data_IF_658806361504
#
_entry.id   IF_658806361504
#
_cell.length_a   1.000
_cell.length_b   1.000
_cell.length_c   1.000
_cell.angle_alpha   90.00
_cell.angle_beta   90.00
_cell.angle_gamma   90.00
#
_symmetry.space_group_name_H-M   'P 1'
#
loop_
_entity.id
_entity.type
_entity.pdbx_description
1 polymer ?
#
# COMPACT_ATOMS: atom_id res chain seq x y z
N UNK A 1 9.31 17.38 38.70
CA UNK A 1 10.79 16.78 38.37
C UNK A 1 10.86 15.58 38.91
N UNK A 2 11.14 14.42 37.92
CA UNK A 2 11.32 12.59 38.51
C UNK A 2 11.53 12.00 36.97
N UNK A 3 12.36 11.84 36.84
CA UNK A 3 12.90 11.21 35.31
C UNK A 3 14.25 11.16 34.55
N UNK A 4 15.53 11.52 35.37
CA UNK A 4 16.46 11.28 35.47
C UNK A 4 17.11 9.88 35.73
N UNK A 5 17.03 9.58 36.70
CA UNK A 5 17.38 7.87 37.49
C UNK A 5 17.40 7.03 36.77
N UNK A 6 16.49 6.74 35.95
CA UNK A 6 16.56 5.50 35.67
C UNK A 6 17.00 5.11 34.05
N UNK A 7 17.98 6.12 33.74
CA UNK A 7 18.75 5.48 32.15
C UNK A 7 20.04 5.32 33.23
N UNK A 8 20.30 5.62 34.21
CA UNK A 8 22.30 5.18 34.37
C UNK A 8 22.09 3.83 35.37
N UNK A 9 21.17 3.35 35.72
CA UNK A 9 20.65 1.77 36.22
C UNK A 9 21.21 1.04 35.53
N UNK A 10 20.38 1.19 33.76
CA UNK A 10 19.92 0.34 32.96
C UNK A 10 22.02 0.17 32.02
N UNK A 11 22.34 0.88 31.85
CA UNK A 11 23.45 1.26 31.11
C UNK A 11 24.40 0.52 32.50
N UNK A 12 24.70 0.92 33.81
CA UNK A 12 25.73 0.23 34.57
C UNK A 12 25.56 -1.41 34.49
N UNK A 13 23.96 -2.03 34.80
CA UNK A 13 23.47 -3.50 34.29
C UNK A 13 24.02 -4.11 33.59
N UNK A 14 23.64 -3.19 32.22
CA UNK A 14 23.97 -3.68 30.67
C UNK A 14 25.77 -4.17 30.48
N UNK A 15 26.63 -2.96 31.28
CA UNK A 15 28.08 -3.05 30.83
C UNK A 15 28.43 -4.85 32.13
N UNK A 16 27.73 -4.49 33.12
CA UNK A 16 28.15 -5.64 34.19
C UNK A 16 27.83 -7.23 33.19
N UNK A 17 26.87 -7.03 32.65
CA UNK A 17 26.67 -8.35 31.56
C UNK A 17 27.91 -8.66 30.98
N UNK A 18 27.99 -7.40 30.12
CA UNK A 18 29.12 -7.33 28.84
C UNK A 18 30.49 -7.84 29.60
N UNK A 19 31.11 -7.47 30.49
CA UNK A 19 32.16 -7.91 31.44
C UNK A 19 31.98 -9.14 31.99
N UNK A 20 30.91 -9.75 32.73
CA UNK A 20 30.96 -11.21 33.43
C UNK A 20 31.20 -12.05 32.12
N UNK A 21 30.31 -11.83 30.59
CA UNK A 21 30.67 -12.62 29.46
C UNK A 21 31.85 -12.37 29.26
N UNK A 22 32.69 -11.52 29.00
CA UNK A 22 33.71 -11.30 28.52
C UNK A 22 34.71 -12.37 29.23
N UNK A 23 34.34 -12.23 30.44
CA UNK A 23 35.04 -13.21 31.92
C UNK A 23 35.22 -14.46 31.71
N UNK A 24 33.86 -14.71 30.99
CA UNK A 24 33.46 -16.43 30.86
C UNK A 24 34.39 -17.14 29.56
N UNK A 25 34.60 -15.91 28.67
CA UNK A 25 34.75 -16.24 27.07
C UNK A 25 36.16 -16.21 27.20
N UNK A 26 36.98 -15.53 27.90
CA UNK A 26 38.23 -15.43 28.30
C UNK A 26 38.88 -16.59 29.30
N UNK A 27 38.45 -17.16 30.27
CA UNK A 27 38.31 -18.38 30.88
C UNK A 27 37.91 -19.98 30.07
N UNK A 28 37.31 -19.54 29.14
CA UNK A 28 37.18 -20.82 28.21
C UNK A 28 38.34 -20.92 27.27
N UNK A 29 38.78 -19.40 26.55
CA UNK A 29 39.86 -19.60 25.38
C UNK A 29 41.37 -20.06 26.64
N UNK A 30 40.87 -19.77 28.18
CA UNK A 30 42.91 -19.75 28.51
C UNK A 30 42.31 -21.62 28.65
N UNK A 31 41.16 -21.84 28.95
CA UNK A 31 40.87 -23.91 29.37
C UNK A 31 40.98 -24.17 28.10
N UNK A 32 40.95 -23.98 27.21
CA UNK A 32 41.45 -24.69 25.59
C UNK A 32 42.53 -24.69 25.53
N UNK A 33 43.22 -23.57 25.35
CA UNK A 33 44.75 -23.28 25.78
C UNK A 33 45.61 -23.83 26.00
N UNK A 34 45.14 -24.47 27.66
CA UNK A 34 45.47 -25.07 28.63
C UNK A 34 45.85 -26.77 27.99
N UNK A 35 44.25 -27.13 27.68
CA UNK A 35 43.55 -28.62 26.92
C UNK A 35 45.11 -28.93 25.88
N UNK A 36 45.20 -27.72 24.45
CA UNK A 36 46.15 -27.88 23.89
C UNK A 36 47.70 -28.15 24.28
N UNK A 37 47.96 -27.64 25.55
CA UNK A 37 49.56 -27.55 25.38
C UNK A 37 49.42 -29.26 25.90
N UNK A 38 48.28 -29.67 27.24
CA UNK A 38 48.31 -30.66 27.54
C UNK A 38 48.40 -31.96 26.43
N UNK A 39 48.18 -31.79 25.13
CA UNK A 39 48.31 -32.97 23.65
C UNK A 39 49.78 -33.26 23.71
N UNK A 40 49.69 -34.15 23.44
CA UNK A 40 50.31 -34.76 22.53
C UNK A 40 51.20 -33.80 21.51
N UNK A 41 52.84 -33.18 20.99
CA UNK A 41 53.12 -32.72 20.08
C UNK A 41 52.59 -32.52 18.75
N UNK A 42 52.35 -33.84 18.51
CA UNK A 42 51.97 -34.32 16.90
C UNK A 42 50.19 -33.34 17.13
N UNK A 43 50.01 -33.51 18.20
CA UNK A 43 48.14 -33.50 18.29
C UNK A 43 47.90 -31.69 18.67
N UNK A 44 48.91 -31.17 19.04
CA UNK A 44 49.06 -29.67 19.35
C UNK A 44 48.29 -29.09 18.33
N UNK A 45 47.25 -27.76 18.37
CA UNK A 45 46.93 -27.10 17.64
C UNK A 45 47.93 -26.04 17.61
N UNK A 46 48.69 -25.32 16.52
CA UNK A 46 49.22 -23.66 16.51
C UNK A 46 48.33 -22.70 17.17
N UNK A 47 49.35 -22.01 17.62
CA UNK A 47 48.22 -20.93 18.51
C UNK A 47 47.72 -19.86 17.89
N UNK A 48 48.65 -19.73 16.52
CA UNK A 48 48.00 -18.46 15.27
C UNK A 48 46.80 -19.00 14.84
N UNK A 49 46.64 -19.99 14.71
CA UNK A 49 45.06 -20.66 14.38
C UNK A 49 43.78 -20.84 15.36
N UNK A 50 44.42 -20.65 16.56
CA UNK A 50 43.38 -20.20 17.86
C UNK A 50 43.12 -18.94 18.07
N UNK A 51 43.71 -18.10 17.04
CA UNK A 51 43.58 -16.08 17.52
C UNK A 51 42.79 -16.04 16.49
N UNK A 52 41.53 -15.38 16.60
CA UNK A 52 40.36 -14.76 16.17
C UNK A 52 41.02 -13.58 15.36
N UNK A 53 41.22 -13.08 13.74
CA UNK A 53 41.62 -12.55 12.89
C UNK A 53 40.17 -11.31 13.10
N UNK A 54 40.34 -10.27 13.85
CA UNK A 54 39.97 -9.31 14.27
C UNK A 54 39.73 -8.48 12.96
N UNK A 55 40.63 -8.66 12.21
CA UNK A 55 40.90 -7.45 11.07
C UNK A 55 40.00 -8.10 9.93
N UNK A 56 40.19 -9.84 9.62
CA UNK A 56 39.16 -9.93 8.53
C UNK A 56 37.60 -10.15 9.07
N UNK A 57 37.49 -9.89 10.47
CA UNK A 57 36.29 -9.67 10.62
C UNK A 57 35.59 -8.91 10.63
N UNK A 58 36.24 -7.92 11.05
CA UNK A 58 35.99 -6.25 10.75
C UNK A 58 35.46 -6.35 9.14
N UNK A 59 36.36 -6.13 8.97
CA UNK A 59 36.44 -6.46 7.03
C UNK A 59 35.06 -6.69 6.57
N UNK A 60 34.70 -8.28 6.87
CA UNK A 60 33.68 -8.75 6.59
C UNK A 60 32.58 -7.98 6.76
N UNK A 61 32.35 -7.65 8.34
CA UNK A 61 31.18 -6.84 9.27
C UNK A 61 31.14 -5.93 7.95
N UNK A 62 32.13 -4.87 7.65
CA UNK A 62 32.38 -3.97 6.53
C UNK A 62 31.62 -3.89 5.16
N UNK A 63 32.43 -4.93 4.86
CA UNK A 63 31.44 -5.41 4.07
C UNK A 63 29.56 -6.09 3.29
N UNK A 64 29.14 -6.11 4.92
CA UNK A 64 28.25 -6.14 4.66
C UNK A 64 27.31 -5.40 4.97
N UNK A 65 27.48 -4.57 5.98
CA UNK A 65 27.35 -3.10 6.15
C UNK A 65 27.10 -2.21 4.98
N UNK A 66 28.49 -2.70 4.21
CA UNK A 66 27.97 -1.99 2.71
C UNK A 66 27.02 -2.27 1.77
N UNK A 67 26.69 -3.73 1.44
CA UNK A 67 25.83 -4.45 0.83
C UNK A 67 24.63 -4.40 1.49
N UNK A 68 24.05 -4.44 2.75
CA UNK A 68 23.04 -3.54 3.33
C UNK A 68 22.36 -2.59 2.65
N UNK A 69 23.40 -1.71 2.97
CA UNK A 69 22.98 -0.37 2.43
C UNK A 69 22.76 0.00 0.97
N UNK A 70 23.27 -0.92 0.00
CA UNK A 70 23.24 -0.67 -1.30
C UNK A 70 21.65 -1.37 -1.47
N UNK A 71 21.47 -2.35 -0.67
CA UNK A 71 19.95 -3.27 -0.71
C UNK A 71 18.99 -2.13 -0.70
N UNK A 72 19.44 -1.56 0.81
CA UNK A 72 18.28 -0.23 1.24
C UNK A 72 18.00 0.66 0.76
N UNK A 73 19.25 1.00 -0.22
CA UNK A 73 18.54 2.15 -0.86
C UNK A 73 18.11 1.90 -2.22
N UNK A 74 18.25 0.64 -2.95
CA UNK A 74 17.77 0.05 -3.75
C UNK A 74 16.07 -0.22 -3.72
N UNK A 75 15.80 -0.61 -2.46
CA UNK A 75 14.46 -1.03 -2.48
C UNK A 75 13.70 0.39 -2.04
N UNK A 76 14.43 1.31 -1.14
CA UNK A 76 13.96 2.96 -1.44
C UNK A 76 13.17 2.92 -2.65
N UNK A 77 14.30 3.29 -3.83
CA UNK A 77 14.24 3.70 -4.86
C UNK A 77 13.30 3.20 -5.38
N UNK A 78 12.83 1.63 -5.59
CA UNK A 78 11.95 0.85 -6.03
C UNK A 78 10.38 1.33 -5.16
N UNK A 79 10.07 1.21 -4.23
CA UNK A 79 9.12 1.62 -3.59
C UNK A 79 8.76 3.08 -3.93
N UNK A 80 9.65 4.16 -3.91
CA UNK A 80 9.25 5.50 -4.25
C UNK A 80 8.63 5.44 -5.69
N UNK A 81 9.25 4.68 -6.61
CA UNK A 81 9.01 4.52 -8.00
C UNK A 81 7.34 3.65 -8.37
N UNK A 82 7.21 2.91 -7.63
CA UNK A 82 5.87 1.89 -6.96
C UNK A 82 4.88 3.51 -6.68
N UNK A 83 5.04 3.53 -5.55
CA UNK A 83 4.19 5.04 -4.80
C UNK A 83 4.22 5.81 -5.89
N UNK A 84 4.78 6.60 -6.66
CA UNK A 84 4.33 7.51 -7.65
C UNK A 84 3.68 6.85 -8.92
N UNK A 85 4.07 5.31 -9.13
CA UNK A 85 2.77 4.91 -10.39
C UNK A 85 1.46 5.25 -9.58
N UNK A 86 1.74 4.26 -8.50
CA UNK A 86 0.18 4.15 -7.84
C UNK A 86 -0.85 5.41 -7.95
N UNK A 87 0.35 6.78 -7.17
CA UNK A 87 -0.08 7.71 -6.99
C UNK A 87 -1.13 8.17 -8.68
N UNK A 88 -0.42 8.18 -9.64
CA UNK A 88 -0.65 8.23 -11.25
C UNK A 88 -1.73 7.71 -11.42
N UNK A 89 -1.94 6.51 -11.62
CA UNK A 89 -2.91 5.51 -12.20
C UNK A 89 -3.86 5.98 -10.98
N UNK A 90 -3.91 6.25 -9.73
CA UNK A 90 -4.94 6.01 -8.70
C UNK A 90 -5.78 7.57 -9.18
N UNK A 91 -4.83 9.09 -9.33
CA UNK A 91 -5.36 10.57 -9.71
C UNK A 91 -6.09 9.90 -10.95
N UNK A 92 -5.74 9.15 -12.36
CA UNK A 92 -6.37 9.50 -13.34
C UNK A 92 -7.81 8.42 -13.77
N UNK A 93 -7.89 6.93 -12.78
CA UNK A 93 -8.50 6.27 -12.67
C UNK A 93 -9.68 6.13 -11.90
N UNK A 94 -9.29 7.03 -10.59
CA UNK A 94 -10.06 6.66 -9.57
C UNK A 94 -10.64 8.08 -9.00
N UNK A 95 -9.78 9.11 -8.70
CA UNK A 95 -9.95 10.38 -8.07
C UNK A 95 -10.96 11.66 -9.33
N UNK A 96 -10.36 11.36 -10.50
CA UNK A 96 -11.14 11.50 -11.38
C UNK A 96 -12.78 10.80 -11.64
N UNK A 97 -12.80 10.11 -10.97
CA UNK A 97 -14.46 9.76 -10.67
C UNK A 97 -15.48 10.45 -10.14
N UNK A 98 -16.63 11.03 -10.36
CA UNK A 98 -17.44 11.34 -9.69
C UNK A 98 -18.04 10.17 -9.11
N UNK A 99 -18.67 8.92 -9.91
CA UNK A 99 -19.21 7.84 -9.03
C UNK A 99 -18.00 6.64 -9.10
N UNK A 100 -17.66 5.80 -8.11
CA UNK A 100 -16.87 4.76 -8.77
C UNK A 100 -17.28 3.47 -8.81
N UNK A 101 -17.09 2.75 -9.15
CA UNK A 101 -17.53 1.25 -9.98
C UNK A 101 -17.91 0.43 -8.97
N UNK A 102 -19.40 0.37 -8.87
CA UNK A 102 -19.62 -0.71 -7.40
C UNK A 102 -20.23 -1.98 -7.71
N UNK A 103 -19.39 -3.23 -7.14
CA UNK A 103 -20.24 -4.39 -7.68
C UNK A 103 -21.08 -4.63 -6.53
N UNK A 104 -22.48 -5.21 -6.75
CA UNK A 104 -23.31 -5.84 -5.99
C UNK A 104 -23.33 -6.90 -6.08
N UNK A 105 -22.83 -7.68 -5.32
CA UNK A 105 -22.56 -9.50 -5.39
C UNK A 105 -24.00 -10.21 -4.54
N UNK A 106 -24.57 -11.14 -5.21
CA UNK A 106 -25.44 -11.51 -4.75
C UNK A 106 -25.41 -13.26 -3.33
N UNK A 107 -25.91 -13.25 -1.74
CA UNK A 107 -25.61 -13.86 -1.38
C UNK A 107 -25.71 -15.64 -1.84
N UNK A 108 -26.38 -16.03 -2.83
CA UNK A 108 -25.83 -17.07 -3.19
C UNK A 108 -26.24 -17.29 -4.93
N UNK A 109 -25.35 -17.52 -5.64
CA UNK A 109 -25.75 -18.67 -6.06
C UNK A 109 -26.11 -17.56 -8.13
N UNK A 110 -25.60 -16.44 -8.00
CA UNK A 110 -25.85 -15.31 -9.08
C UNK A 110 -24.85 -14.49 -9.53
N UNK A 111 -24.74 -14.03 -10.87
CA UNK A 111 -24.06 -13.03 -11.13
C UNK A 111 -24.27 -11.62 -10.57
N UNK A 112 -23.05 -11.18 -10.06
CA UNK A 112 -22.64 -9.79 -9.92
C UNK A 112 -23.58 -8.53 -10.45
N UNK A 113 -23.99 -7.76 -10.58
CA UNK A 113 -24.32 -6.52 -10.36
C UNK A 113 -23.29 -5.27 -10.93
N UNK A 114 -22.66 -5.07 -11.61
CA UNK A 114 -21.52 -3.74 -11.03
C UNK A 114 -22.25 -2.35 -11.85
N UNK A 115 -22.39 -1.11 -11.30
CA UNK A 115 -22.64 0.11 -11.72
C UNK A 115 -21.50 0.52 -12.33
N UNK A 116 -22.28 1.64 -13.23
CA UNK A 116 -21.28 2.05 -14.58
C UNK A 116 -20.44 3.40 -13.70
N UNK A 117 -19.02 2.78 -13.73
CA UNK A 117 -18.28 4.04 -13.41
C UNK A 117 -18.49 5.44 -14.09
N UNK A 118 -18.68 6.60 -13.55
CA UNK A 118 -18.64 7.58 -14.19
C UNK A 118 -17.85 9.00 -13.93
N UNK A 119 -17.14 9.34 -14.88
CA UNK A 119 -16.02 10.43 -14.70
C UNK A 119 -16.64 11.70 -14.40
N UNK A 120 -16.02 12.38 -13.47
CA UNK A 120 -16.25 14.12 -12.91
C UNK A 120 -16.60 15.00 -14.36
N UNK A 121 -17.25 15.47 -14.93
CA UNK A 121 -17.72 15.89 -15.45
C UNK A 121 -16.62 17.35 -15.22
N UNK A 122 -15.96 18.02 -16.09
CA UNK A 122 -15.40 19.69 -16.34
C UNK A 122 -16.67 20.86 -16.17
N UNK A 123 -16.75 21.78 -15.38
CA UNK A 123 -17.23 23.28 -15.55
C UNK A 123 -17.89 23.20 -17.05
N UNK A 124 -16.85 22.95 -17.83
CA UNK A 124 -17.30 23.07 -19.48
C UNK A 124 -18.54 22.28 -20.03
N UNK A 125 -18.07 20.66 -19.80
CA UNK A 125 -18.77 20.09 -20.22
C UNK A 125 -20.45 20.19 -19.39
N UNK A 126 -20.85 20.04 -18.07
CA UNK A 126 -21.71 20.47 -17.46
C UNK A 126 -22.34 21.89 -17.85
N UNK A 127 -21.84 22.76 -18.05
CA UNK A 127 -22.36 23.59 -18.70
C UNK A 127 -23.47 23.20 -20.04
N UNK A 128 -22.33 22.66 -20.90
CA UNK A 128 -22.89 21.92 -22.36
C UNK A 128 -23.79 21.19 -21.87
N UNK A 129 -23.95 20.34 -21.05
CA UNK A 129 -24.94 18.96 -20.60
C UNK A 129 -26.35 20.25 -20.12
N UNK A 130 -26.45 21.37 -19.56
CA UNK A 130 -27.76 21.83 -19.08
C UNK A 130 -27.99 22.41 -20.33
N UNK A 131 -27.30 23.34 -21.03
CA UNK A 131 -27.76 23.22 -22.01
C UNK A 131 -28.52 22.63 -23.17
N UNK A 132 -28.27 21.03 -23.58
CA UNK A 132 -28.35 20.30 -24.15
C UNK A 132 -29.97 19.63 -23.46
N UNK A 133 -29.98 19.79 -21.95
CA UNK A 133 -31.29 19.25 -21.18
C UNK A 133 -32.06 20.27 -21.47
N UNK A 134 -31.85 21.17 -21.27
CA UNK A 134 -32.59 22.63 -21.61
C UNK A 134 -33.53 22.52 -22.67
N UNK A 135 -32.79 22.19 -23.91
CA UNK A 135 -33.19 22.29 -25.13
C UNK A 135 -34.19 21.15 -25.61
N UNK A 136 -33.65 20.27 -24.80
CA UNK A 136 -34.06 18.71 -24.76
C UNK A 136 -35.84 18.82 -23.89
N UNK A 137 -35.79 19.36 -22.74
CA UNK A 137 -37.08 19.83 -22.23
C UNK A 137 -37.95 20.81 -22.99
N UNK A 138 -37.20 21.68 -23.34
CA UNK A 138 -38.47 22.97 -24.60
C UNK A 138 -38.67 21.77 -25.54
N UNK A 139 -38.11 20.82 -26.09
CA UNK A 139 -38.59 20.18 -27.32
C UNK A 139 -39.58 19.16 -27.12
N UNK A 140 -39.61 17.96 -25.63
CA UNK A 140 -40.57 18.04 -25.11
C UNK A 140 -41.94 18.08 -24.68
N UNK A 141 -41.70 19.67 -24.15
CA UNK A 141 -42.65 20.67 -23.83
C UNK A 141 -44.05 20.32 -25.43
N UNK A 142 -42.89 20.97 -26.12
CA UNK A 142 -43.67 21.45 -27.34
C UNK A 142 -44.54 20.50 -28.37
N UNK A 143 -43.84 18.76 -28.35
CA UNK A 143 -44.20 17.47 -28.47
C UNK A 143 -45.31 17.61 -27.75
N UNK A 144 -45.33 17.35 -26.37
CA UNK A 144 -46.80 17.71 -25.22
C UNK A 144 -47.74 18.23 -26.16
N UNK A 145 -47.46 19.36 -26.53
CA UNK A 145 -48.96 20.79 -26.59
C UNK A 145 -49.18 19.90 -28.18
N UNK A 146 -48.12 19.67 -29.29
CA UNK A 146 -48.58 19.29 -30.64
C UNK A 146 -49.23 17.81 -30.59
N UNK A 147 -48.87 17.15 -29.79
CA UNK A 147 -49.50 15.82 -29.58
C UNK A 147 -51.17 15.93 -29.15
N UNK A 148 -51.74 16.84 -28.11
CA UNK A 148 -52.53 17.34 -27.23
C UNK A 148 -53.30 18.41 -28.36
N UNK A 149 -52.81 18.72 -29.40
CA UNK A 149 -53.47 19.36 -30.62
C UNK A 149 -54.11 18.36 -31.93
N UNK A 150 -53.36 17.06 -31.28
CA UNK A 150 -53.73 16.10 -32.35
C UNK A 150 -52.86 15.97 -33.91
N UNK A 151 -51.97 16.83 -33.35
CA UNK A 151 -51.30 17.15 -35.02
C UNK A 151 -49.65 16.67 -35.23
N UNK A 152 -49.16 15.76 -34.31
CA UNK A 152 -48.49 14.58 -34.09
C UNK A 152 -49.10 13.24 -33.25
N UNK A 153 -48.21 12.39 -33.84
CA UNK A 153 -48.36 11.23 -33.35
C UNK A 153 -47.14 10.87 -32.54
N UNK A 154 -46.93 10.79 -31.05
CA UNK A 154 -46.13 10.42 -30.13
C UNK A 154 -46.22 9.17 -29.22
N UNK A 155 -45.28 8.53 -29.74
CA UNK A 155 -45.25 7.51 -28.19
C UNK A 155 -45.75 7.32 -26.53
N UNK A 156 -46.20 6.85 -25.92
CA UNK A 156 -47.28 7.55 -25.07
C UNK A 156 -45.18 7.50 -23.76
N UNK A 157 -44.37 6.62 -24.17
CA UNK A 157 -43.69 5.99 -23.46
C UNK A 157 -42.47 7.22 -23.66
N UNK A 158 -42.49 8.12 -24.66
CA UNK A 158 -41.40 9.21 -24.96
C UNK A 158 -42.30 10.46 -24.56
N UNK A 159 -42.99 10.80 -23.56
CA UNK A 159 -43.98 11.58 -23.30
C UNK A 159 -43.74 11.58 -21.74
N UNK A 160 -43.69 10.40 -20.88
CA UNK A 160 -43.77 10.03 -19.74
C UNK A 160 -42.02 10.35 -19.40
N UNK A 161 -42.39 11.09 -18.00
CA UNK A 161 -41.36 11.39 -17.16
C UNK A 161 -40.85 10.54 -16.60
N UNK A 162 -39.76 9.89 -16.32
CA UNK A 162 -38.59 8.68 -15.24
C UNK A 162 -39.31 8.66 -14.43
N UNK A 163 -40.20 9.15 -13.55
CA UNK A 163 -41.06 8.72 -12.55
C UNK A 163 -42.41 8.40 -13.01
N UNK A 164 -42.88 8.35 -14.48
CA UNK A 164 -44.40 8.11 -14.74
C UNK A 164 -43.79 6.53 -15.29
N UNK A 165 -42.76 6.23 -15.76
CA UNK A 165 -42.54 5.35 -16.51
C UNK A 165 -41.68 4.01 -15.29
N UNK A 166 -41.04 4.36 -14.48
CA UNK A 166 -41.11 4.01 -13.63
C UNK A 166 -42.00 3.19 -12.50
N UNK A 167 -43.10 3.91 -12.76
CA UNK A 167 -44.49 3.69 -12.14
C UNK A 167 -45.05 2.86 -12.80
N UNK A 168 -45.45 2.85 -14.04
CA UNK A 168 -45.91 2.09 -15.08
C UNK A 168 -45.06 0.68 -15.48
N UNK A 169 -43.55 0.30 -15.38
CA UNK A 169 -43.07 -1.03 -15.24
C UNK A 169 -43.60 -1.28 -13.80
N UNK A 170 -43.13 -0.64 -12.62
CA UNK A 170 -43.63 -1.70 -11.76
C UNK A 170 -45.08 -2.13 -11.17
N UNK A 171 -46.17 -1.80 -12.65
CA UNK A 171 -47.29 -2.09 -12.72
C UNK A 171 -47.24 -3.43 -13.44
N UNK A 172 -46.96 -3.83 -14.31
CA UNK A 172 -46.46 -4.75 -15.56
C UNK A 172 -45.82 -5.96 -14.42
#
# INVERSE_FOLDING_TARGET
ARGRGGQAASHSTAGQQISDQVALIRGRLSDLLAENEARPPEERVDRESIVVDVGERDRLVRMADERAEKVRSEIGRLNARKDLLCARIRKECYESMEEGMVECLPFSGGPGVAGYALARRSAAEERRLERVKTMRRTELRELRLLAAEGRVGVSEGLLMSHSEWAAHQLQQ
#
